data_IF_034079296468
#
_entry.id   IF_034079296468
#
_cell.length_a   1.000
_cell.length_b   1.000
_cell.length_c   1.000
_cell.angle_alpha   90.00
_cell.angle_beta   90.00
_cell.angle_gamma   90.00
#
_symmetry.space_group_name_H-M   'P 1'
#
loop_
_entity.id
_entity.type
_entity.pdbx_description
1 polymer ?
#
# COMPACT_ATOMS: atom_id res chain seq x y z
N UNK A 1 -33.79 -32.18 27.51
CA UNK A 1 -34.08 -31.35 26.27
C UNK A 1 -33.52 -30.12 26.03
N UNK A 2 -33.14 -29.70 25.19
CA UNK A 2 -32.31 -28.40 24.83
C UNK A 2 -31.35 -27.35 26.40
N UNK A 3 -30.26 -28.40 25.83
CA UNK A 3 -29.02 -27.29 26.58
C UNK A 3 -28.10 -26.77 25.20
N UNK A 4 -29.28 -25.91 25.15
CA UNK A 4 -28.26 -24.82 24.14
C UNK A 4 -27.57 -23.75 25.04
N UNK A 5 -26.19 -23.88 25.30
CA UNK A 5 -25.61 -22.97 25.39
C UNK A 5 -25.81 -21.67 24.64
N UNK A 6 -26.31 -20.29 25.10
CA UNK A 6 -26.04 -19.70 24.07
C UNK A 6 -24.25 -19.39 23.60
N UNK A 7 -24.62 -19.72 22.43
CA UNK A 7 -23.46 -19.44 22.22
C UNK A 7 -23.40 -18.21 21.46
N UNK A 8 -23.13 -17.07 21.97
CA UNK A 8 -22.82 -15.49 21.85
C UNK A 8 -21.31 -15.54 21.69
N UNK A 9 -20.08 -16.30 20.32
CA UNK A 9 -19.00 -16.17 20.03
C UNK A 9 -19.59 -14.13 19.03
N UNK A 10 -20.08 -13.43 19.71
CA UNK A 10 -20.82 -12.12 19.05
C UNK A 10 -20.05 -11.39 19.83
N UNK A 11 -18.96 -11.35 20.75
CA UNK A 11 -18.43 -10.29 20.62
C UNK A 11 -17.22 -10.19 20.42
N UNK A 12 -16.74 -9.24 19.03
CA UNK A 12 -15.55 -8.69 18.88
C UNK A 12 -15.04 -8.47 19.83
N UNK A 13 -13.74 -8.76 20.41
CA UNK A 13 -13.26 -8.16 21.76
C UNK A 13 -13.62 -6.27 21.20
N UNK A 14 -13.94 -5.67 22.00
CA UNK A 14 -13.60 -4.10 21.20
C UNK A 14 -12.45 -3.65 21.18
N UNK A 15 -11.38 -4.00 21.89
CA UNK A 15 -10.07 -4.09 22.30
C UNK A 15 -9.21 -4.38 20.67
N UNK A 16 -9.72 -5.41 20.19
CA UNK A 16 -9.45 -6.18 18.87
C UNK A 16 -10.00 -5.11 17.75
N UNK A 17 -10.57 -4.81 17.60
CA UNK A 17 -11.52 -4.30 17.11
C UNK A 17 -10.91 -3.09 16.97
N UNK A 18 -10.33 -2.07 18.29
CA UNK A 18 -9.75 -0.46 17.84
C UNK A 18 -8.84 -1.02 17.61
N UNK A 19 -7.74 -2.35 18.41
CA UNK A 19 -6.37 -2.57 17.59
C UNK A 19 -6.42 -2.72 16.30
N UNK A 20 -7.07 -3.35 15.35
CA UNK A 20 -7.18 -3.78 13.81
C UNK A 20 -7.82 -1.96 13.36
N UNK A 21 -8.80 -1.25 13.81
CA UNK A 21 -8.48 0.18 13.30
C UNK A 21 -7.30 0.72 13.56
N UNK A 22 -6.83 1.11 14.14
CA UNK A 22 -5.29 1.65 14.42
C UNK A 22 -4.26 1.15 13.58
N UNK A 23 -3.92 -0.22 13.96
CA UNK A 23 -3.20 -0.75 12.60
C UNK A 23 -3.60 -0.40 10.68
N UNK A 24 -5.15 -0.44 10.80
CA UNK A 24 -5.38 0.23 9.50
C UNK A 24 -5.15 1.28 9.15
N UNK A 25 -5.14 2.40 10.25
CA UNK A 25 -4.74 3.98 10.15
C UNK A 25 -3.26 3.65 9.64
N UNK A 26 -2.43 3.12 10.42
CA UNK A 26 -0.78 3.23 10.62
C UNK A 26 -0.47 2.88 9.28
N UNK A 27 -0.41 1.68 8.82
CA UNK A 27 -0.34 0.97 7.85
C UNK A 27 -0.84 2.16 6.44
N UNK A 28 -2.05 1.90 6.34
CA UNK A 28 -2.74 2.97 5.72
C UNK A 28 -1.39 4.84 5.30
N UNK A 29 -1.26 4.83 6.52
CA UNK A 29 -0.64 6.26 6.35
C UNK A 29 1.16 5.88 5.97
N UNK A 30 1.05 4.57 6.29
CA UNK A 30 2.56 4.71 5.78
C UNK A 30 2.98 3.91 4.41
N UNK A 31 1.39 4.01 3.72
CA UNK A 31 1.73 3.43 2.33
C UNK A 31 1.24 5.05 1.34
N UNK A 32 0.65 5.61 2.16
CA UNK A 32 0.39 7.11 1.78
C UNK A 32 1.78 7.55 1.21
N UNK A 33 2.71 7.26 2.63
CA UNK A 33 4.13 8.14 2.65
C UNK A 33 4.92 7.80 1.25
N UNK A 34 4.85 6.52 0.41
CA UNK A 34 5.70 6.32 -0.71
C UNK A 34 5.22 7.36 -1.64
N UNK A 35 3.97 7.91 -2.31
CA UNK A 35 3.99 9.09 -2.83
C UNK A 35 4.03 10.16 -2.55
N UNK A 36 4.03 10.82 -1.10
CA UNK A 36 4.53 11.91 -0.86
C UNK A 36 6.01 12.14 -0.54
N UNK A 37 6.72 11.37 -0.36
CA UNK A 37 8.53 10.87 -0.49
C UNK A 37 8.74 11.06 -1.62
N UNK A 38 8.14 10.11 -2.73
CA UNK A 38 9.19 10.24 -4.02
C UNK A 38 9.11 11.31 -4.84
N UNK A 39 7.71 12.22 -5.11
CA UNK A 39 7.31 13.24 -5.94
C UNK A 39 8.41 14.18 -5.34
N UNK A 40 8.20 14.48 -4.26
CA UNK A 40 9.73 15.90 -4.05
C UNK A 40 10.80 15.13 -4.29
N UNK A 41 11.13 14.69 -4.09
CA UNK A 41 12.74 13.89 -5.13
C UNK A 41 12.45 13.71 -6.50
N UNK A 42 11.32 13.39 -7.09
CA UNK A 42 11.22 13.81 -8.74
C UNK A 42 11.23 15.16 -8.84
N UNK A 43 10.52 16.00 -8.55
CA UNK A 43 10.76 17.11 -8.39
C UNK A 43 12.12 17.65 -8.33
N UNK A 44 13.04 17.21 -7.35
CA UNK A 44 14.63 17.96 -7.12
C UNK A 44 14.82 17.31 -8.24
N UNK A 45 14.99 16.82 -9.35
CA UNK A 45 15.63 16.00 -10.09
C UNK A 45 16.26 14.59 -9.14
N UNK A 46 16.57 14.11 -8.06
CA UNK A 46 17.20 13.24 -7.53
C UNK A 46 16.75 11.83 -8.45
N UNK A 47 15.64 11.88 -8.25
CA UNK A 47 14.47 10.28 -9.01
C UNK A 47 14.15 10.74 -10.31
N UNK A 48 14.25 10.36 -11.00
CA UNK A 48 13.42 10.06 -12.62
C UNK A 48 12.83 8.93 -12.48
N UNK A 49 11.44 9.82 -13.17
CA UNK A 49 10.02 8.67 -13.27
C UNK A 49 10.02 7.54 -14.33
N UNK A 50 11.33 7.73 -15.34
CA UNK A 50 11.99 7.10 -16.31
C UNK A 50 12.18 5.62 -15.18
N UNK A 51 13.15 5.64 -14.57
CA UNK A 51 13.75 4.72 -13.84
C UNK A 51 12.70 4.14 -12.86
N UNK A 52 12.10 4.59 -12.56
CA UNK A 52 10.66 3.90 -11.72
C UNK A 52 9.79 3.23 -12.29
N UNK A 53 9.63 3.95 -13.72
CA UNK A 53 9.14 2.78 -14.81
C UNK A 53 9.52 1.71 -15.25
N UNK A 54 11.00 2.05 -15.40
CA UNK A 54 11.69 0.41 -15.93
C UNK A 54 11.78 -0.51 -14.76
N UNK A 55 11.51 0.03 -13.46
CA UNK A 55 12.06 -1.17 -12.56
C UNK A 55 10.64 -1.72 -11.97
N UNK A 56 9.55 -1.27 -12.49
CA UNK A 56 8.04 -1.66 -11.72
C UNK A 56 8.38 -3.38 -11.89
N UNK A 57 8.54 -3.94 -12.39
CA UNK A 57 8.60 -5.80 -11.88
C UNK A 57 9.42 -5.94 -10.88
N UNK A 58 10.53 -5.37 -10.40
CA UNK A 58 11.10 -5.30 -9.24
C UNK A 58 10.71 -4.74 -8.09
N UNK A 59 9.95 -3.28 -8.66
CA UNK A 59 9.08 -3.12 -7.21
C UNK A 59 7.97 -3.79 -6.81
N UNK A 60 7.00 -4.05 -7.83
CA UNK A 60 5.92 -5.31 -7.75
C UNK A 60 6.65 -6.45 -6.55
N UNK A 61 7.47 -7.27 -7.42
CA UNK A 61 8.15 -8.24 -6.63
C UNK A 61 8.37 -8.37 -5.26
N UNK A 62 9.38 -7.28 -5.07
CA UNK A 62 9.29 -6.60 -3.79
C UNK A 62 8.00 -5.94 -2.61
N UNK A 63 6.98 -6.22 -3.22
CA UNK A 63 5.60 -5.68 -2.73
C UNK A 63 5.08 -6.86 -2.24
N UNK A 64 5.09 -7.43 -3.33
CA UNK A 64 4.20 -9.02 -3.09
C UNK A 64 4.68 -9.91 -1.88
N UNK A 65 6.12 -10.05 -1.86
CA UNK A 65 6.86 -10.70 -1.35
C UNK A 65 6.76 -9.87 0.38
N UNK A 66 7.00 -8.78 0.70
CA UNK A 66 6.79 -8.22 1.84
C UNK A 66 5.44 -8.52 2.06
N UNK A 67 4.16 -7.90 1.41
CA UNK A 67 2.75 -8.40 1.63
C UNK A 67 2.69 -9.76 1.95
N UNK A 68 3.34 -10.75 1.32
CA UNK A 68 2.90 -11.79 1.66
C UNK A 68 3.71 -12.55 3.18
N UNK A 69 4.79 -12.14 2.69
CA UNK A 69 5.34 -12.24 4.16
C UNK A 69 4.60 -11.32 5.86
N UNK A 70 3.72 -10.15 5.40
CA UNK A 70 2.46 -9.96 6.33
C UNK A 70 1.62 -10.53 6.65
N UNK A 71 1.02 -10.92 5.72
CA UNK A 71 -0.25 -11.37 5.60
C UNK A 71 -0.36 -12.98 6.72
N UNK A 72 -1.23 -12.96 7.26
CA UNK A 72 -1.36 -14.36 8.12
C UNK A 72 -1.58 -15.32 7.22
N UNK A 73 -2.32 -15.18 6.39
CA UNK A 73 -2.38 -16.54 5.53
C UNK A 73 -1.56 -15.92 4.40
N UNK A 74 -0.49 -16.80 3.78
CA UNK A 74 0.17 -16.35 2.50
C UNK A 74 -0.51 -16.93 1.20
N UNK A 75 -1.57 -17.38 1.20
CA UNK A 75 -2.17 -17.36 0.21
C UNK A 75 -2.35 -16.40 -0.53
N UNK A 76 -2.45 -16.94 -2.26
CA UNK A 76 -2.52 -15.66 -3.68
C UNK A 76 -3.89 -14.92 -3.27
N UNK A 77 -5.23 -15.55 -3.04
CA UNK A 77 -6.32 -15.16 -2.77
C UNK A 77 -6.92 -13.90 -1.63
N UNK A 78 -5.39 -14.14 -0.59
CA UNK A 78 -5.38 -13.34 0.82
C UNK A 78 -4.95 -12.07 -0.03
N UNK A 79 -3.44 -12.37 -0.59
CA UNK A 79 -2.76 -11.15 -0.95
C UNK A 79 -2.78 -10.21 -1.94
N UNK A 80 -3.96 -10.37 -3.01
CA UNK A 80 -4.09 -9.75 -3.80
C UNK A 80 -4.89 -8.11 -3.23
N UNK A 81 -6.26 -8.54 -2.33
CA UNK A 81 -6.62 -7.33 -2.11
C UNK A 81 -5.76 -6.49 -1.27
N UNK A 82 -4.29 -6.62 -0.78
CA UNK A 82 -3.76 -5.98 -0.31
C UNK A 82 -3.17 -5.63 -1.19
N UNK A 83 -2.62 -6.04 -2.18
CA UNK A 83 -1.65 -5.49 -3.39
C UNK A 83 -2.44 -4.52 -4.42
N UNK A 84 -3.82 -4.59 -4.70
CA UNK A 84 -4.57 -3.34 -5.37
C UNK A 84 -4.27 -2.24 -5.05
N UNK A 85 -3.99 -1.46 -4.10
CA UNK A 85 -4.26 -0.40 -3.48
C UNK A 85 -2.78 0.19 -3.49
N UNK A 86 -2.07 -0.75 -3.11
CA UNK A 86 -0.07 -0.63 -2.98
C UNK A 86 0.34 -0.32 -4.55
N UNK A 87 -0.02 -0.83 -5.16
CA UNK A 87 0.39 -0.81 -6.61
C UNK A 87 -0.49 0.37 -7.12
N UNK A 88 -1.99 0.92 -7.01
CA UNK A 88 -2.49 1.75 -7.50
C UNK A 88 -1.49 3.21 -7.05
N UNK A 89 -1.17 3.08 -5.54
CA UNK A 89 -0.76 4.20 -5.52
C UNK A 89 0.71 4.28 -5.78
N UNK A 90 1.64 3.26 -6.65
CA UNK A 90 3.12 3.64 -7.11
C UNK A 90 2.53 3.62 -8.64
N UNK A 91 1.74 3.56 -9.13
CA UNK A 91 1.39 4.10 -10.18
C UNK A 91 1.20 5.58 -10.55
N UNK A 92 -0.06 5.63 -9.59
CA UNK A 92 -0.14 7.34 -9.24
C UNK A 92 0.94 7.98 -8.89
N UNK A 93 2.04 7.29 -7.88
CA UNK A 93 3.42 8.47 -8.42
C UNK A 93 4.35 8.53 -9.18
N UNK A 94 4.24 7.29 -10.10
CA UNK A 94 4.74 7.70 -11.58
C UNK A 94 4.13 8.11 -12.27
N UNK A 95 2.66 8.46 -12.43
CA UNK A 95 1.77 9.45 -13.34
C UNK A 95 2.23 10.66 -12.84
N UNK A 96 1.80 11.36 -11.59
CA UNK A 96 1.87 12.67 -10.61
C UNK A 96 3.87 13.13 -10.87
N UNK A 97 4.48 12.15 -11.25
CA UNK A 97 6.06 12.14 -11.78
C UNK A 97 6.33 12.90 -12.63
N UNK A 98 5.83 12.31 -13.48
CA UNK A 98 5.82 12.62 -15.37
C UNK A 98 4.82 13.90 -15.41
N UNK A 99 4.43 13.85 -14.52
CA UNK A 99 3.17 15.60 -15.05
C UNK A 99 4.57 16.82 -14.26
N UNK A 100 4.96 16.53 -13.25
CA UNK A 100 5.88 17.40 -12.41
C UNK A 100 7.26 17.50 -13.34
N UNK A 101 7.77 16.44 -14.13
CA UNK A 101 8.92 16.39 -15.03
C UNK A 101 8.96 17.49 -16.30
N UNK A 102 7.51 16.99 -17.06
CA UNK A 102 6.68 17.81 -18.01
C UNK A 102 6.87 19.38 -17.48
N UNK A 103 6.36 19.41 -16.55
CA UNK A 103 6.35 21.09 -16.35
C UNK A 103 7.57 22.07 -16.10
N UNK A 104 8.48 21.24 -15.58
CA UNK A 104 9.79 21.50 -15.44
C UNK A 104 10.87 21.41 -16.83
N UNK A 105 10.69 20.58 -17.91
CA UNK A 105 11.33 20.69 -19.09
C UNK A 105 10.71 21.68 -19.96
N UNK A 106 9.89 22.24 -19.86
CA UNK A 106 9.06 23.59 -20.69
C UNK A 106 9.34 24.73 -20.05
N UNK A 107 9.77 24.90 -19.11
CA UNK A 107 10.42 26.51 -18.03
C UNK A 107 11.85 26.68 -18.42
N UNK A 108 12.45 25.91 -18.91
CA UNK A 108 13.99 26.16 -19.27
C UNK A 108 14.31 25.83 -20.74
#
# INVERSE_FOLDING_TARGET
FLYYPLNIELFINLNDFINIVILMVILGGLLFALPTLVLPLIEAGILGTRTLSKNRIFIYLIIAFIAGLISPDPTFLSVIPLLIPIYALYEATIYFGRIIEKKHSKVS
#
